data_IF_155161828659
#
_entry.id   IF_155161828659
#
_cell.length_a   1.000
_cell.length_b   1.000
_cell.length_c   1.000
_cell.angle_alpha   90.00
_cell.angle_beta   90.00
_cell.angle_gamma   90.00
#
_symmetry.space_group_name_H-M   'P 1'
#
loop_
_entity.id
_entity.type
_entity.pdbx_description
1 polymer ?
#
# COMPACT_ATOMS: atom_id res chain seq x y z
N UNK A 1 -4.57 -17.71 11.41
CA UNK A 1 -5.31 -16.42 10.23
C UNK A 1 -4.09 -15.96 9.84
N UNK A 2 -2.44 -15.79 10.29
CA UNK A 2 -1.29 -16.04 9.73
C UNK A 2 -0.90 -17.12 8.34
N UNK A 3 -1.43 -18.18 8.11
CA UNK A 3 -1.84 -18.79 7.31
C UNK A 3 -2.24 -19.09 6.24
N UNK A 4 -3.39 -18.66 6.44
CA UNK A 4 -4.61 -18.42 6.08
C UNK A 4 -4.12 -16.96 4.86
N UNK A 5 -3.79 -15.92 5.00
CA UNK A 5 -3.39 -14.56 4.82
C UNK A 5 -2.25 -15.01 3.98
N UNK A 6 -1.43 -15.69 4.43
CA UNK A 6 0.38 -15.90 3.54
C UNK A 6 -0.05 -16.67 2.29
N UNK A 7 -1.38 -17.89 2.65
CA UNK A 7 -1.77 -18.33 1.57
C UNK A 7 -2.37 -17.73 0.77
N UNK A 8 -3.17 -16.76 0.96
CA UNK A 8 -4.34 -15.82 -0.01
C UNK A 8 -3.35 -15.16 -0.41
N UNK A 9 -1.80 -14.55 0.05
CA UNK A 9 -1.32 -13.46 -0.66
C UNK A 9 -0.76 -14.50 -1.97
N UNK A 10 -0.05 -15.58 -1.93
CA UNK A 10 0.74 -16.28 -2.41
C UNK A 10 0.16 -16.69 -3.87
N UNK A 11 -1.24 -17.18 -3.34
CA UNK A 11 -1.97 -17.93 -4.32
C UNK A 11 -2.94 -16.68 -4.99
N UNK A 12 -3.33 -15.31 -4.92
CA UNK A 12 -3.87 -14.77 -5.45
C UNK A 12 -3.63 -13.38 -5.44
N UNK A 13 -2.78 -12.71 -4.93
CA UNK A 13 -1.39 -11.51 -4.61
C UNK A 13 -0.34 -12.20 -4.98
N UNK A 14 0.20 -12.59 -5.93
CA UNK A 14 1.68 -13.19 -6.14
C UNK A 14 2.50 -12.12 -6.23
N UNK A 15 2.08 -10.98 -7.32
CA UNK A 15 2.93 -9.85 -8.09
C UNK A 15 3.03 -8.92 -6.74
N UNK A 16 2.15 -8.71 -5.41
CA UNK A 16 2.47 -7.85 -4.39
C UNK A 16 4.16 -8.07 -4.06
N UNK A 17 4.88 -7.06 -3.54
CA UNK A 17 6.09 -7.35 -2.81
C UNK A 17 6.28 -7.45 -1.81
N UNK A 18 5.17 -7.10 -0.70
CA UNK A 18 5.07 -6.93 0.84
C UNK A 18 4.78 -8.66 0.81
N UNK A 19 3.79 -8.97 0.49
CA UNK A 19 3.60 -10.34 0.73
C UNK A 19 2.59 -10.40 1.81
N UNK A 20 1.74 -9.52 2.09
CA UNK A 20 0.83 -9.41 3.67
C UNK A 20 -0.20 -8.52 2.74
N UNK A 21 -1.38 -8.78 3.83
CA UNK A 21 -2.34 -7.91 3.66
C UNK A 21 -1.30 -6.43 4.01
N UNK A 22 -2.13 -4.98 3.84
CA UNK A 22 -1.87 -3.97 4.11
C UNK A 22 -2.54 -3.43 5.04
N UNK A 23 -2.16 -3.42 6.28
CA UNK A 23 -3.24 -3.15 7.42
C UNK A 23 -3.84 -1.59 7.44
N UNK A 24 -5.02 -1.15 8.09
CA UNK A 24 -5.82 0.07 8.12
C UNK A 24 -4.38 1.18 8.36
N UNK A 25 -3.94 0.88 9.65
CA UNK A 25 -3.03 1.87 9.46
C UNK A 25 -2.03 2.50 8.98
N UNK A 26 -1.91 1.88 8.14
CA UNK A 26 -0.35 2.02 6.99
C UNK A 26 -0.89 3.18 6.72
N UNK A 27 -2.55 2.77 5.62
CA UNK A 27 -3.47 3.96 4.48
C UNK A 27 -3.61 4.83 5.18
N UNK A 28 -3.93 5.09 6.49
CA UNK A 28 -4.37 6.30 8.13
C UNK A 28 -3.32 6.99 7.88
N UNK A 29 -1.96 6.62 8.12
CA UNK A 29 -0.80 7.10 8.22
C UNK A 29 0.03 7.69 6.90
N UNK A 30 -0.34 7.73 5.63
CA UNK A 30 -0.01 8.01 4.85
C UNK A 30 -1.44 8.50 4.56
N UNK A 31 -2.49 8.75 4.41
CA UNK A 31 -3.07 10.38 4.43
C UNK A 31 -3.21 11.06 5.22
N UNK A 32 -2.76 11.13 6.85
CA UNK A 32 -2.07 12.04 7.87
C UNK A 32 -1.13 12.80 7.40
N UNK A 33 -0.13 11.84 6.50
CA UNK A 33 0.68 12.88 6.11
C UNK A 33 0.09 13.80 5.28
N UNK A 34 -0.05 13.38 3.96
CA UNK A 34 -0.90 13.91 2.74
C UNK A 34 -1.76 15.29 3.58
N UNK A 35 -2.37 15.06 4.31
CA UNK A 35 -3.38 16.42 5.02
C UNK A 35 -2.36 16.90 5.86
N UNK A 36 -1.19 16.94 5.87
CA UNK A 36 -0.23 17.95 6.85
C UNK A 36 0.30 18.82 5.92
N UNK A 37 0.96 19.99 6.87
CA UNK A 37 1.65 20.60 5.81
C UNK A 37 3.48 20.38 5.54
N UNK A 38 3.34 19.24 5.90
CA UNK A 38 4.59 18.55 5.30
C UNK A 38 4.63 17.95 3.85
N UNK A 39 3.37 18.12 3.40
CA UNK A 39 3.11 17.77 2.33
C UNK A 39 2.77 18.81 0.81
N UNK A 40 2.99 19.91 1.37
CA UNK A 40 2.28 20.99 0.84
C UNK A 40 3.02 21.59 -1.22
N UNK A 41 4.21 20.47 -0.96
CA UNK A 41 4.93 20.12 -2.76
C UNK A 41 3.98 19.40 -3.53
N UNK A 42 3.01 18.43 -2.88
CA UNK A 42 2.27 17.50 -3.11
C UNK A 42 1.10 18.19 -4.10
N UNK A 43 0.54 17.74 -4.92
CA UNK A 43 -0.83 18.55 -6.00
C UNK A 43 -1.21 17.51 -6.77
N UNK A 44 -2.29 17.71 -6.85
CA UNK A 44 -3.09 16.93 -8.16
C UNK A 44 -2.39 16.17 -8.60
N UNK A 45 -2.30 14.80 -7.84
CA UNK A 45 -1.35 13.60 -7.83
C UNK A 45 -2.18 12.20 -7.33
N UNK A 46 -1.82 11.26 -8.55
CA UNK A 46 -2.24 10.08 -7.94
C UNK A 46 -1.03 9.32 -7.29
N UNK A 47 -1.18 9.23 -5.39
CA UNK A 47 -0.07 8.16 -4.96
C UNK A 47 -0.75 7.16 -4.96
N UNK A 48 0.13 5.75 -5.00
CA UNK A 48 0.71 4.58 -4.87
C UNK A 48 0.89 4.09 -3.63
N UNK A 49 0.12 3.27 -2.74
CA UNK A 49 0.23 2.67 -1.45
C UNK A 49 -0.53 1.34 -1.50
N UNK A 50 0.12 0.49 -2.73
CA UNK A 50 -0.60 -0.91 -2.70
C UNK A 50 0.62 -2.15 -2.06
N UNK A 51 1.28 -1.96 -1.73
CA UNK A 51 2.78 -2.59 -1.02
C UNK A 51 3.46 -3.52 -2.66
N UNK A 52 3.25 -2.74 -3.55
CA UNK A 52 3.88 -3.04 -4.74
C UNK A 52 2.79 -3.94 -5.70
N UNK A 53 1.82 -4.23 -5.77
CA UNK A 53 1.04 -5.29 -6.42
C UNK A 53 0.73 -5.04 -7.70
N UNK A 54 1.16 -3.46 -8.35
CA UNK A 54 0.55 -3.20 -9.36
C UNK A 54 2.32 -3.07 -10.15
N UNK A 55 3.05 -4.41 -10.70
CA UNK A 55 3.83 -4.22 -11.40
C UNK A 55 4.20 -3.15 -12.87
N UNK A 56 4.69 -1.87 -12.25
CA UNK A 56 4.67 -0.73 -13.32
C UNK A 56 5.56 0.27 -12.60
N UNK A 57 6.33 0.86 -13.51
CA UNK A 57 7.46 1.80 -13.54
C UNK A 57 6.94 2.98 -12.81
N UNK A 58 5.65 3.19 -12.96
CA UNK A 58 4.97 4.48 -12.37
C UNK A 58 5.60 5.05 -10.60
#
# INVERSE_FOLDING_TARGET
MVEAEARFMKENRPTSIIQRLIRPEEIANFVTFLCSPLSSAINGSALRIDGGLVSSVF
#
